data_IF_403885452550
#
_entry.id   IF_403885452550
#
_cell.length_a   1.000
_cell.length_b   1.000
_cell.length_c   1.000
_cell.angle_alpha   90.00
_cell.angle_beta   90.00
_cell.angle_gamma   90.00
#
_symmetry.space_group_name_H-M   'P 1'
#
loop_
_entity.id
_entity.type
_entity.pdbx_description
1 polymer ?
#
# COMPACT_ATOMS: atom_id res chain seq x y z
N UNK A 1 -32.56 3.89 6.00
CA UNK A 1 -31.58 3.02 5.45
C UNK A 1 -30.04 3.79 6.42
N UNK A 2 -29.83 2.84 7.48
CA UNK A 2 -29.34 3.23 8.53
C UNK A 2 -27.82 3.62 8.13
N UNK A 3 -27.46 5.01 8.13
CA UNK A 3 -26.58 5.32 7.57
C UNK A 3 -25.50 6.45 9.32
N UNK A 4 -25.52 5.47 10.14
CA UNK A 4 -25.33 6.14 11.51
C UNK A 4 -24.08 5.42 12.49
N UNK A 5 -23.60 4.71 11.44
CA UNK A 5 -21.71 4.53 11.80
C UNK A 5 -20.91 5.66 11.23
N UNK A 6 -20.17 6.31 11.72
CA UNK A 6 -18.91 7.06 11.63
C UNK A 6 -18.06 6.30 10.93
N UNK A 7 -17.68 6.15 9.70
CA UNK A 7 -16.69 5.31 9.20
C UNK A 7 -15.08 5.64 10.36
N UNK A 8 -14.91 4.25 10.57
CA UNK A 8 -13.40 4.42 11.21
C UNK A 8 -12.31 4.93 10.67
N UNK A 9 -11.48 6.40 11.70
CA UNK A 9 -10.30 6.70 11.13
C UNK A 9 -9.04 5.62 11.30
N UNK A 10 -8.67 5.52 10.30
CA UNK A 10 -7.62 4.43 10.33
C UNK A 10 -6.53 5.00 11.43
N UNK A 11 -5.99 5.84 11.22
CA UNK A 11 -4.86 6.85 11.87
C UNK A 11 -5.50 7.33 13.61
N UNK A 12 -6.56 7.41 14.09
CA UNK A 12 -7.13 7.46 15.26
C UNK A 12 -7.09 5.70 15.64
N UNK A 13 -7.67 5.11 14.82
CA UNK A 13 -6.80 3.29 15.57
C UNK A 13 -6.07 3.06 15.80
N UNK A 14 -5.04 3.01 14.72
CA UNK A 14 -3.37 2.86 15.12
C UNK A 14 -2.83 3.73 16.03
N UNK A 15 -3.12 5.39 16.32
CA UNK A 15 -2.61 5.71 17.35
C UNK A 15 -2.93 5.54 18.88
N UNK A 16 -4.21 4.82 19.01
CA UNK A 16 -4.25 4.28 20.17
C UNK A 16 -3.70 3.17 20.56
N UNK A 17 -3.68 2.60 19.43
CA UNK A 17 -2.54 0.89 19.81
C UNK A 17 -1.23 1.34 19.64
N UNK A 18 -0.74 1.67 18.84
CA UNK A 18 0.90 2.75 19.19
C UNK A 18 0.83 3.87 19.27
N UNK A 19 0.70 4.20 21.16
CA UNK A 19 0.73 5.86 21.22
C UNK A 19 2.42 6.23 20.88
N UNK A 20 3.15 5.26 20.83
CA UNK A 20 4.89 5.84 20.79
C UNK A 20 4.80 6.37 19.32
N UNK A 21 4.24 6.12 18.00
CA UNK A 21 4.31 6.56 17.00
C UNK A 21 4.20 8.02 16.52
N UNK A 22 5.53 8.87 16.41
CA UNK A 22 5.06 10.24 16.43
C UNK A 22 3.96 10.38 14.93
N UNK A 23 4.26 10.02 13.89
CA UNK A 23 3.67 10.17 12.56
C UNK A 23 2.08 9.93 12.81
N UNK A 24 1.50 8.70 13.77
CA UNK A 24 0.29 8.75 14.25
C UNK A 24 -0.23 9.73 15.34
N UNK A 25 0.80 10.22 16.21
CA UNK A 25 0.16 10.36 17.06
C UNK A 25 0.06 12.24 16.14
N UNK A 26 0.24 12.98 15.56
CA UNK A 26 0.95 14.31 14.62
C UNK A 26 -0.88 13.82 13.47
N UNK A 27 -0.51 13.15 12.80
CA UNK A 27 -2.21 12.40 12.51
C UNK A 27 -3.54 12.21 13.43
N UNK A 28 -3.57 11.91 13.80
CA UNK A 28 -4.29 11.64 15.31
C UNK A 28 -5.21 13.00 15.90
N UNK A 29 -4.23 14.29 15.84
CA UNK A 29 -4.54 15.30 16.67
C UNK A 29 -5.36 16.12 16.45
N UNK A 30 -5.96 16.76 17.54
CA UNK A 30 -7.42 17.53 17.32
C UNK A 30 -7.21 18.56 16.28
N UNK A 31 -6.36 19.31 15.49
CA UNK A 31 -6.11 20.14 14.57
C UNK A 31 -5.71 19.65 13.28
N UNK A 32 -5.81 18.53 12.95
CA UNK A 32 -5.58 17.73 11.82
C UNK A 32 -6.50 17.70 11.47
N UNK A 33 -6.75 18.03 10.36
CA UNK A 33 -8.15 17.73 8.93
C UNK A 33 -7.72 16.39 8.78
N UNK A 34 -8.53 15.49 9.25
CA UNK A 34 -8.55 13.97 8.90
C UNK A 34 -8.39 13.73 6.55
N UNK A 35 -9.27 14.47 6.17
CA UNK A 35 -9.40 14.68 5.11
C UNK A 35 -8.44 15.60 3.87
N UNK A 36 -7.31 15.70 4.78
CA UNK A 36 -6.60 16.41 3.73
C UNK A 36 -5.11 15.52 4.74
N UNK A 37 -5.26 14.88 5.32
CA UNK A 37 -3.91 13.91 5.50
C UNK A 37 -3.06 13.18 4.02
N UNK A 38 -2.07 13.21 3.85
CA UNK A 38 -0.92 13.47 2.78
C UNK A 38 -1.10 14.21 1.33
N UNK A 39 -2.10 15.22 1.72
CA UNK A 39 -2.32 16.19 0.20
C UNK A 39 -0.96 17.15 0.20
N UNK A 40 -0.80 16.48 -1.47
CA UNK A 40 0.10 17.12 -2.51
C UNK A 40 1.13 15.88 -2.29
N UNK A 41 1.53 14.81 -1.69
CA UNK A 41 2.04 13.18 -1.91
C UNK A 41 1.44 12.62 -3.25
N UNK A 42 2.47 11.83 -3.25
CA UNK A 42 2.35 10.84 -4.77
C UNK A 42 2.99 9.64 -4.23
N UNK A 43 2.21 8.54 -3.91
CA UNK A 43 2.17 7.26 -3.40
C UNK A 43 2.44 6.40 -5.08
N UNK A 44 3.45 5.68 -4.90
CA UNK A 44 3.33 4.48 -5.30
C UNK A 44 2.63 3.28 -5.09
N UNK A 45 1.90 2.50 -5.66
CA UNK A 45 1.80 1.26 -5.34
C UNK A 45 1.54 0.08 -6.34
N UNK A 46 2.78 -0.65 -6.36
CA UNK A 46 2.85 -2.16 -7.17
C UNK A 46 1.80 -2.85 -6.58
N UNK A 47 0.58 -3.87 -7.09
CA UNK A 47 -0.10 -4.79 -6.65
C UNK A 47 -0.94 -5.17 -7.17
N UNK A 48 -2.29 -6.38 -7.01
CA UNK A 48 -3.06 -6.91 -7.60
C UNK A 48 -4.36 -5.75 -8.24
N UNK A 49 -4.82 -6.42 -8.72
CA UNK A 49 -6.11 -5.34 -9.55
C UNK A 49 -6.59 -5.04 -8.41
N UNK A 50 -7.54 -3.63 -8.14
CA UNK A 50 -8.60 -2.75 -7.15
C UNK A 50 -9.78 -2.77 -7.70
N UNK A 51 -10.35 -3.32 -6.81
CA UNK A 51 -12.32 -2.70 -7.21
C UNK A 51 -12.34 -1.03 -6.93
N UNK A 52 -12.31 -0.63 -7.99
CA UNK A 52 -13.00 0.62 -7.89
C UNK A 52 -14.04 1.13 -7.09
N UNK A 53 -15.18 0.62 -7.55
CA UNK A 53 -16.93 0.43 -7.37
C UNK A 53 -16.69 0.71 -5.28
N UNK A 54 -15.74 0.38 -4.90
CA UNK A 54 -15.76 0.28 -3.06
C UNK A 54 -16.18 1.61 -2.89
N UNK A 55 -17.10 1.79 -1.99
CA UNK A 55 -17.96 3.05 -1.97
C UNK A 55 -16.55 3.80 -0.70
N UNK A 56 -15.66 3.60 0.40
CA UNK A 56 -14.60 3.96 0.67
C UNK A 56 -13.43 4.61 -0.23
N UNK A 57 -13.53 3.86 -1.53
CA UNK A 57 -12.51 4.61 -2.26
C UNK A 57 -13.02 5.77 -3.53
N UNK A 58 -14.55 5.91 -3.35
CA UNK A 58 -15.15 6.87 -4.45
C UNK A 58 -14.84 8.31 -3.83
N UNK A 59 -13.65 9.31 -4.75
CA UNK A 59 -13.86 10.47 -4.60
C UNK A 59 -12.41 10.56 -4.42
N UNK A 60 -11.27 9.05 -3.95
CA UNK A 60 -9.89 8.98 -3.95
C UNK A 60 -8.95 9.69 -4.89
N UNK A 61 -8.39 10.33 -5.01
CA UNK A 61 -7.23 10.43 -6.42
C UNK A 61 -6.59 8.95 -6.62
N UNK A 62 -7.09 8.27 -7.48
CA UNK A 62 -6.50 7.44 -7.93
C UNK A 62 -6.19 7.33 -9.54
N UNK A 63 -4.74 6.98 -9.81
CA UNK A 63 -4.73 6.51 -11.22
C UNK A 63 -4.33 5.15 -11.24
N UNK A 64 -4.65 4.45 -12.02
CA UNK A 64 -4.47 2.77 -11.81
C UNK A 64 -4.55 2.84 -13.62
N UNK A 65 -2.77 1.71 -13.54
CA UNK A 65 -2.38 1.23 -14.63
C UNK A 65 -2.17 -0.44 -14.78
N UNK A 66 -2.44 -0.87 -15.90
CA UNK A 66 -1.88 -2.31 -15.40
C UNK A 66 -0.75 -2.79 -16.37
N UNK A 67 -0.28 -3.69 -16.09
CA UNK A 67 0.98 -4.40 -16.36
C UNK A 67 1.10 -5.74 -16.40
N UNK A 68 -0.01 -6.61 -16.02
CA UNK A 68 0.05 -8.15 -16.04
C UNK A 68 -0.27 -8.64 -17.78
N UNK A 69 0.34 -9.46 -17.80
CA UNK A 69 -0.19 -10.44 -19.19
C UNK A 69 -1.85 -10.85 -19.38
N UNK A 70 -1.96 -11.32 -18.20
CA UNK A 70 -2.84 -11.99 -17.88
C UNK A 70 -3.43 -11.53 -16.05
N UNK A 71 -4.23 -10.39 -16.23
CA UNK A 71 -4.35 -9.73 -15.11
C UNK A 71 -5.04 -11.08 -13.95
N UNK A 72 -4.46 -11.14 -12.97
CA UNK A 72 -5.41 -12.37 -11.77
C UNK A 72 -7.20 -11.49 -11.58
N UNK A 73 -7.80 -12.25 -12.07
CA UNK A 73 -9.15 -12.20 -11.53
C UNK A 73 -10.05 -13.21 -10.26
N UNK A 74 -8.82 -13.46 -9.55
CA UNK A 74 -9.22 -13.93 -8.52
C UNK A 74 -10.06 -13.02 -7.85
N UNK A 75 -11.02 -13.15 -6.67
CA UNK A 75 -11.32 -12.16 -5.65
C UNK A 75 -10.34 -12.15 -4.62
N UNK A 76 -10.11 -12.89 -4.10
CA UNK A 76 -8.57 -12.50 -3.52
C UNK A 76 -7.06 -11.67 -4.00
N UNK A 77 -7.05 -11.44 -5.39
CA UNK A 77 -6.49 -10.55 -5.87
C UNK A 77 -6.94 -9.42 -5.88
N UNK A 78 -7.98 -9.33 -6.32
CA UNK A 78 -9.21 -7.70 -5.86
C UNK A 78 -9.11 -7.19 -4.84
N UNK A 79 -8.83 -8.30 -3.26
CA UNK A 79 -9.11 -8.10 -2.16
C UNK A 79 -7.60 -7.81 -1.80
N UNK A 80 -6.73 -7.62 -2.28
CA UNK A 80 -5.31 -7.94 -1.84
C UNK A 80 -5.37 -6.13 -2.42
N UNK A 81 -5.37 -6.12 -3.90
CA UNK A 81 -5.09 -4.73 -4.16
C UNK A 81 -5.67 -3.47 -3.27
N UNK A 82 -7.21 -3.69 -3.42
CA UNK A 82 -8.37 -2.89 -2.97
C UNK A 82 -8.12 -2.81 -1.18
N UNK A 83 -7.78 -3.76 -0.44
CA UNK A 83 -6.99 -3.54 1.08
C UNK A 83 -6.02 -2.44 1.29
N UNK A 84 -5.16 -3.05 0.43
CA UNK A 84 -3.86 -1.62 0.34
C UNK A 84 -4.20 -0.32 -0.12
N UNK A 85 -5.09 -0.35 -0.96
CA UNK A 85 -5.92 0.99 -1.27
C UNK A 85 -6.35 1.38 -1.04
N UNK A 86 -7.35 0.79 0.54
CA UNK A 86 -8.52 1.56 1.03
C UNK A 86 -7.47 1.81 2.62
N UNK A 87 -6.74 0.83 2.78
CA UNK A 87 -5.60 1.82 4.05
C UNK A 87 -5.13 2.85 3.56
N UNK A 88 -4.45 2.76 2.37
CA UNK A 88 -3.91 4.21 2.14
C UNK A 88 -4.65 5.35 2.05
N UNK A 89 -5.65 5.41 1.00
CA UNK A 89 -6.81 6.32 0.59
C UNK A 89 -8.10 6.74 0.58
N UNK A 90 -8.14 5.52 1.51
CA UNK A 90 -9.89 5.49 1.87
C UNK A 90 -10.38 6.93 2.37
N UNK A 91 -11.48 7.20 1.76
CA UNK A 91 -11.93 8.21 1.77
C UNK A 91 -13.48 8.45 3.46
N UNK A 92 -13.67 7.43 3.62
CA UNK A 92 -14.27 7.22 4.56
C UNK A 92 -15.91 7.19 4.19
N UNK A 93 -16.06 6.70 3.63
CA UNK A 93 -17.78 7.52 3.03
C UNK A 93 -18.39 6.26 3.46
N UNK A 94 -17.88 4.81 4.23
CA UNK A 94 -19.02 4.30 4.93
C UNK A 94 -17.98 3.16 5.70
N UNK A 95 -17.28 2.63 5.45
CA UNK A 95 -16.38 2.03 6.84
C UNK A 95 -15.41 2.26 7.26
N UNK A 96 -14.60 2.75 6.53
CA UNK A 96 -12.45 3.03 6.42
C UNK A 96 -12.37 4.50 5.88
N UNK A 97 -11.89 5.53 6.82
CA UNK A 97 -11.19 6.55 6.43
C UNK A 97 -9.33 5.97 6.18
N UNK A 98 -8.48 6.14 5.29
CA UNK A 98 -7.15 5.06 5.37
C UNK A 98 -5.97 6.21 6.17
N UNK A 99 -5.04 6.08 6.03
CA UNK A 99 -3.92 6.80 6.44
C UNK A 99 -3.37 8.10 5.44
N UNK A 100 -4.14 8.01 4.40
CA UNK A 100 -3.68 9.69 3.63
C UNK A 100 -4.69 9.75 2.52
N UNK A 101 -6.15 9.67 3.37
CA UNK A 101 -7.16 10.67 2.50
C UNK A 101 -7.22 11.52 1.18
N UNK A 102 -5.76 12.39 1.24
CA UNK A 102 -5.57 13.72 0.92
C UNK A 102 -4.40 13.24 -0.34
N UNK A 103 -3.64 11.78 -0.34
CA UNK A 103 -3.25 11.61 -1.30
C UNK A 103 -3.01 11.16 -2.68
N UNK A 104 -2.40 11.74 -3.77
CA UNK A 104 -2.56 10.80 -4.53
C UNK A 104 -1.94 9.55 -4.63
N UNK A 105 -2.75 8.24 -5.25
CA UNK A 105 -2.42 7.67 -5.17
C UNK A 105 -2.07 6.84 -6.79
N UNK A 106 -0.77 6.47 -7.41
CA UNK A 106 -0.63 5.60 -8.50
C UNK A 106 -0.67 4.40 -8.13
N UNK A 107 -0.80 3.38 -9.04
CA UNK A 107 -1.59 2.00 -8.95
C UNK A 107 -0.98 1.33 -10.27
N UNK A 108 0.28 0.39 -9.99
CA UNK A 108 0.77 -0.60 -10.84
C UNK A 108 0.24 -1.76 -10.50
N UNK A 109 -0.86 -2.38 -11.79
CA UNK A 109 -1.51 -3.94 -11.56
C UNK A 109 -0.22 -5.22 -12.14
N UNK A 110 0.34 -5.68 -11.06
CA UNK A 110 1.37 -6.09 -11.56
C UNK A 110 0.94 -8.21 -11.77
N UNK A 111 -0.14 -8.60 -10.80
CA UNK A 111 -0.52 -10.03 -10.56
C UNK A 111 -1.20 -10.48 -11.66
N UNK A 112 -0.71 -11.60 -11.70
CA UNK A 112 -1.17 -12.61 -13.11
C UNK A 112 -2.07 -13.34 -12.09
N UNK A 113 -2.47 -14.29 -13.08
CA UNK A 113 -3.85 -15.39 -12.87
C UNK A 113 -3.14 -16.76 -11.94
N UNK A 114 -2.06 -16.69 -12.27
CA UNK A 114 -1.04 -18.25 -11.53
C UNK A 114 -0.58 -17.65 -10.21
N UNK A 115 -0.99 -16.08 -10.11
CA UNK A 115 -1.04 -15.87 -8.43
C UNK A 115 0.75 -15.78 -8.21
N UNK A 116 1.92 -15.11 -9.21
CA UNK A 116 2.70 -14.35 -9.61
C UNK A 116 3.17 -13.22 -10.17
N UNK A 117 3.59 -12.83 -10.43
CA UNK A 117 3.82 -11.43 -11.16
C UNK A 117 5.23 -11.72 -12.02
N UNK A 118 5.04 -10.97 -13.80
CA UNK A 118 6.17 -11.45 -14.40
C UNK A 118 7.13 -10.23 -14.02
N UNK A 119 8.32 -10.56 -13.63
CA UNK A 119 9.45 -9.68 -13.15
C UNK A 119 10.02 -8.66 -14.10
N UNK A 120 9.43 -8.97 -15.69
CA UNK A 120 10.06 -7.55 -16.21
C UNK A 120 8.67 -6.80 -16.42
N UNK A 121 7.40 -7.31 -16.24
CA UNK A 121 6.64 -6.34 -16.47
C UNK A 121 6.67 -5.59 -15.06
N UNK A 122 6.37 -6.02 -13.47
CA UNK A 122 6.96 -5.57 -12.61
C UNK A 122 7.57 -4.74 -12.54
N UNK A 123 9.45 -4.69 -13.17
CA UNK A 123 10.37 -3.74 -13.62
C UNK A 123 10.15 -2.60 -14.33
N UNK A 124 9.34 -2.27 -15.47
CA UNK A 124 8.05 -1.24 -15.77
C UNK A 124 7.27 -0.63 -15.25
N UNK A 125 6.78 -1.28 -14.45
CA UNK A 125 5.57 -0.91 -13.18
C UNK A 125 6.19 -0.21 -12.50
N UNK A 126 7.40 -0.63 -11.63
CA UNK A 126 8.21 -0.14 -10.98
C UNK A 126 8.97 1.35 -11.50
N UNK A 127 9.24 1.33 -12.42
CA UNK A 127 9.60 2.70 -13.43
C UNK A 127 8.66 3.50 -13.98
N UNK A 128 7.37 2.97 -14.40
CA UNK A 128 6.45 3.75 -14.63
C UNK A 128 5.74 4.72 -13.19
N UNK A 129 6.41 4.37 -11.86
CA UNK A 129 5.30 4.24 -10.39
C UNK A 129 6.72 5.84 -10.39
N UNK A 130 7.87 5.57 -10.82
CA UNK A 130 8.97 6.36 -10.81
C UNK A 130 8.49 7.75 -11.57
N UNK A 131 8.25 7.74 -12.57
CA UNK A 131 8.23 8.07 -14.05
C UNK A 131 6.81 9.13 -14.00
N UNK A 132 5.84 8.80 -12.79
CA UNK A 132 4.15 9.20 -13.04
C UNK A 132 4.68 9.83 -11.70
N UNK A 133 6.04 10.42 -10.90
CA UNK A 133 6.19 11.41 -10.11
C UNK A 133 5.75 11.12 -8.53
N UNK A 134 5.85 9.18 -8.30
CA UNK A 134 5.52 9.11 -7.01
C UNK A 134 7.18 9.19 -6.08
N UNK A 135 6.42 9.75 -5.10
CA UNK A 135 7.70 10.19 -3.73
C UNK A 135 8.25 8.54 -3.13
N UNK A 136 7.61 7.83 -2.66
CA UNK A 136 7.43 6.86 -2.33
C UNK A 136 7.12 4.97 -3.06
N UNK A 137 7.42 4.09 -3.12
CA UNK A 137 6.74 3.15 -3.43
C UNK A 137 6.68 2.24 -2.45
N UNK A 138 5.24 1.63 -2.21
CA UNK A 138 5.20 0.49 -1.54
C UNK A 138 4.64 -1.03 -2.71
N UNK A 139 5.67 -1.49 -2.01
CA UNK A 139 5.46 -3.31 -3.04
C UNK A 139 4.75 -4.21 -1.70
N UNK A 140 4.07 -4.73 -1.39
CA UNK A 140 3.23 -5.06 -0.55
C UNK A 140 2.89 -6.29 -1.34
N UNK A 141 4.12 -7.25 -1.87
CA UNK A 141 4.07 -8.49 -2.53
C UNK A 141 5.50 -8.78 -2.81
N UNK A 142 5.67 -10.22 -2.79
CA UNK A 142 6.85 -10.36 -2.87
C UNK A 142 7.55 -12.14 -3.66
N UNK A 143 8.58 -12.17 -4.50
CA UNK A 143 8.64 -13.82 -4.79
C UNK A 143 10.10 -14.01 -4.44
N UNK A 144 10.50 -15.25 -3.95
CA UNK A 144 12.01 -15.96 -3.35
C UNK A 144 12.98 -15.45 -4.41
N UNK A 145 12.74 -15.89 -6.02
CA UNK A 145 13.70 -15.60 -6.79
C UNK A 145 14.50 -14.50 -7.52
N UNK A 146 15.56 -13.60 -6.88
CA UNK A 146 16.15 -12.76 -7.45
C UNK A 146 16.52 -12.61 -9.11
N UNK A 147 15.76 -11.29 -9.55
CA UNK A 147 15.52 -11.10 -11.03
C UNK A 147 15.97 -9.71 -11.01
N UNK A 148 17.05 -9.91 -12.16
CA UNK A 148 18.08 -8.75 -12.52
C UNK A 148 17.31 -7.47 -13.67
N UNK A 149 16.22 -7.54 -13.74
CA UNK A 149 15.35 -6.81 -14.38
C UNK A 149 14.60 -5.81 -13.23
N UNK A 150 14.21 -6.77 -12.35
CA UNK A 150 13.51 -5.69 -11.24
C UNK A 150 14.24 -5.44 -10.28
N UNK A 151 16.02 -6.14 -10.46
CA UNK A 151 16.78 -4.88 -9.48
C UNK A 151 17.57 -3.70 -10.13
N UNK A 152 17.16 -3.77 -11.35
CA UNK A 152 17.59 -2.17 -12.23
C UNK A 152 16.60 -1.53 -12.01
N UNK A 153 15.51 -1.84 -12.17
CA UNK A 153 14.07 -1.07 -11.55
C UNK A 153 14.11 -0.29 -10.32
N UNK A 154 14.02 -0.91 -9.38
CA UNK A 154 14.65 -0.49 -7.87
C UNK A 154 16.09 -0.24 -7.76
N UNK A 155 16.52 -0.24 -8.24
CA UNK A 155 18.31 0.91 -8.42
C UNK A 155 18.05 2.19 -8.79
N UNK A 156 16.80 1.83 -10.24
CA UNK A 156 16.46 3.69 -11.07
C UNK A 156 15.81 4.16 -10.03
N UNK A 157 14.58 3.63 -9.29
CA UNK A 157 14.22 4.55 -8.23
C UNK A 157 14.64 5.01 -7.23
N UNK A 158 16.25 4.41 -6.45
CA UNK A 158 16.80 4.57 -5.81
C UNK A 158 17.98 5.70 -6.10
N UNK A 159 18.30 5.74 -7.85
CA UNK A 159 18.96 6.53 -8.61
C UNK A 159 18.00 7.99 -8.56
N UNK A 160 16.74 8.10 -8.41
CA UNK A 160 16.16 8.86 -8.74
C UNK A 160 15.51 9.84 -6.97
N UNK A 161 16.00 9.07 -6.11
CA UNK A 161 15.43 9.14 -4.59
C UNK A 161 14.15 9.16 -4.52
N UNK A 162 13.65 7.89 -4.91
CA UNK A 162 12.35 7.58 -4.69
C UNK A 162 12.27 6.22 -3.78
N UNK A 163 12.13 5.62 -2.52
CA UNK A 163 12.04 4.79 -1.73
C UNK A 163 11.37 4.20 -1.85
N UNK A 164 11.76 2.38 -2.09
CA UNK A 164 11.05 1.07 -2.16
C UNK A 164 10.65 0.90 -0.65
N UNK A 165 9.61 0.75 -0.45
CA UNK A 165 9.26 -0.23 0.32
C UNK A 165 8.88 -1.40 -0.03
N UNK A 166 8.94 -2.86 0.44
CA UNK A 166 8.79 -4.06 0.30
C UNK A 166 8.17 -4.95 1.36
N UNK A 167 7.29 -5.94 1.53
CA UNK A 167 7.05 -6.48 2.45
C UNK A 167 8.19 -7.98 2.00
N UNK A 168 8.52 -7.72 3.75
CA UNK A 168 9.82 -8.99 3.74
C UNK A 168 9.50 -10.33 3.05
N UNK A 169 8.75 -10.57 3.38
CA UNK A 169 8.00 -12.16 2.49
C UNK A 169 9.06 -13.18 3.59
N UNK A 170 8.70 -14.73 3.04
CA UNK A 170 9.83 -15.85 3.60
C UNK A 170 9.35 -15.59 5.45
N UNK A 171 9.85 -16.98 5.82
CA UNK A 171 9.93 -17.13 7.05
C UNK A 171 10.82 -16.12 7.79
N UNK A 172 10.53 -16.14 9.57
CA UNK A 172 11.61 -15.08 10.65
C UNK A 172 12.61 -16.20 10.68
N UNK A 173 13.70 -15.22 10.65
CA UNK A 173 15.36 -15.96 10.39
C UNK A 173 15.95 -16.12 8.91
N UNK A 174 15.29 -16.64 8.12
CA UNK A 174 15.57 -16.60 6.33
C UNK A 174 15.53 -15.41 5.17
N UNK A 175 16.38 -14.64 4.70
CA UNK A 175 16.39 -14.22 3.55
C UNK A 175 15.14 -13.46 3.12
N UNK A 176 15.04 -12.30 3.21
CA UNK A 176 13.91 -11.34 2.45
C UNK A 176 13.77 -11.98 1.12
N UNK A 177 12.55 -12.13 0.53
CA UNK A 177 11.80 -11.81 -0.53
C UNK A 177 12.37 -10.99 -1.28
N UNK A 178 12.65 -11.19 -2.51
CA UNK A 178 12.66 -9.96 -3.45
C UNK A 178 11.09 -9.33 -3.96
N UNK A 179 11.11 -8.19 -3.75
CA UNK A 179 11.94 -6.42 -4.18
C UNK A 179 12.89 -6.56 -2.34
N UNK A 180 11.97 -6.89 -1.68
CA UNK A 180 12.70 -6.34 -0.17
C UNK A 180 14.16 -7.35 -0.12
N UNK A 181 14.90 -8.10 -0.21
CA UNK A 181 16.17 -8.69 -0.30
C UNK A 181 17.24 -7.66 -1.37
N UNK A 182 16.68 -6.74 -2.08
CA UNK A 182 17.62 -5.95 -2.75
C UNK A 182 18.30 -4.87 -1.85
N UNK A 183 19.05 -4.58 -1.91
CA UNK A 183 20.09 -3.75 -1.08
C UNK A 183 19.79 -2.13 -0.98
N UNK A 184 18.96 -1.30 -1.69
CA UNK A 184 18.40 -0.28 -1.80
C UNK A 184 16.66 -0.53 -1.61
N UNK A 185 16.56 -1.37 -0.79
CA UNK A 185 14.71 -1.46 -0.56
C UNK A 185 14.88 -1.65 0.57
N UNK A 186 13.99 -0.91 1.05
CA UNK A 186 13.79 -1.22 2.64
C UNK A 186 12.22 -2.48 2.95
N UNK A 187 13.01 -3.46 3.51
CA UNK A 187 12.84 -4.67 3.70
C UNK A 187 11.32 -4.56 5.38
N UNK A 188 10.21 -4.32 5.06
CA UNK A 188 9.34 -4.22 6.01
C UNK A 188 8.81 -5.63 6.48
N UNK A 189 9.23 -5.94 7.96
CA UNK A 189 8.61 -6.90 8.72
C UNK A 189 7.08 -6.93 9.32
N UNK A 190 6.76 -7.83 9.07
CA UNK A 190 5.39 -8.08 9.70
C UNK A 190 5.06 -7.39 11.23
N UNK A 191 3.93 -6.76 11.64
CA UNK A 191 3.17 -6.13 12.79
C UNK A 191 3.79 -6.90 13.66
N UNK A 192 4.13 -6.61 15.05
CA UNK A 192 4.54 -7.62 16.45
C UNK A 192 3.35 -7.81 16.44
N UNK A 193 2.27 -6.78 16.90
CA UNK A 193 0.93 -6.53 17.82
C UNK A 193 -0.48 -6.78 16.40
N UNK A 194 -0.23 -7.68 15.30
CA UNK A 194 -1.57 -8.12 15.02
C UNK A 194 -1.92 -7.59 13.86
N UNK A 195 -3.25 -8.14 13.25
CA UNK A 195 -3.96 -7.91 11.94
C UNK A 195 -4.84 -6.10 12.48
N UNK A 196 -4.79 -5.81 11.26
CA UNK A 196 -5.25 -4.45 11.02
C UNK A 196 -6.63 -4.15 10.12
N UNK A 197 -7.68 -3.29 11.00
CA UNK A 197 -8.83 -3.22 9.86
C UNK A 197 -8.40 -2.99 8.30
N UNK A 198 -9.16 -3.48 7.38
CA UNK A 198 -9.33 -3.54 5.74
C UNK A 198 -10.55 -3.61 5.42
N UNK A 199 -10.84 -3.07 3.91
CA UNK A 199 -11.88 -2.91 3.65
C UNK A 199 -11.44 -3.64 2.36
N UNK A 200 -11.96 -5.25 2.13
CA UNK A 200 -11.93 -5.37 0.96
C UNK A 200 -12.21 -4.93 -0.61
N UNK A 201 -12.58 -5.67 -1.61
CA UNK A 201 -13.03 -5.55 -2.93
C UNK A 201 -14.40 -6.12 -2.81
N UNK A 202 -15.37 -6.57 -1.83
CA UNK A 202 -16.78 -6.76 -1.31
C UNK A 202 -17.23 -5.97 -0.78
N UNK A 203 -16.37 -5.16 0.04
CA UNK A 203 -16.85 -3.95 1.22
C UNK A 203 -16.74 -4.22 1.97
N UNK A 204 -16.65 -5.36 2.39
CA UNK A 204 -16.33 -6.35 3.80
C UNK A 204 -14.79 -5.93 4.92
N UNK A 205 -15.50 -5.24 6.07
CA UNK A 205 -14.58 -4.61 6.88
C UNK A 205 -13.95 -6.49 7.46
N UNK A 206 -12.56 -6.28 7.64
CA UNK A 206 -11.98 -7.55 7.69
C UNK A 206 -10.44 -7.09 8.63
N UNK A 207 -10.17 -7.79 9.22
CA UNK A 207 -8.74 -7.88 9.79
C UNK A 207 -7.98 -8.45 9.62
N UNK A 208 -6.76 -8.02 8.72
CA UNK A 208 -5.42 -8.63 8.21
C UNK A 208 -4.14 -8.41 8.76
N UNK A 209 -3.55 -9.40 9.28
CA UNK A 209 -2.05 -9.13 9.30
C UNK A 209 -0.92 -9.39 8.20
N UNK A 210 0.21 -9.62 8.45
CA UNK A 210 1.39 -10.16 7.54
C UNK A 210 2.16 -9.26 7.08
N UNK A 211 3.40 -9.10 6.76
CA UNK A 211 4.41 -8.23 6.07
C UNK A 211 3.73 -7.12 4.94
N UNK A 212 2.61 -7.74 3.66
CA UNK A 212 2.02 -7.17 3.35
C UNK A 212 1.09 -5.77 3.88
N UNK A 213 0.53 -6.14 4.72
CA UNK A 213 -0.66 -4.96 5.85
C UNK A 213 0.87 -4.32 5.87
N UNK A 214 1.86 -5.03 6.69
CA UNK A 214 2.69 -3.90 7.45
C UNK A 214 3.52 -3.16 6.61
N UNK A 215 3.87 -3.27 5.50
CA UNK A 215 4.59 -2.58 4.29
C UNK A 215 3.46 -1.46 3.61
N UNK A 216 2.28 -1.45 3.55
CA UNK A 216 1.09 -0.60 3.20
C UNK A 216 1.68 0.61 4.09
N UNK A 217 1.18 0.08 5.77
CA UNK A 217 1.45 0.80 6.35
C UNK A 217 2.51 1.77 7.16
N UNK A 218 3.80 0.93 6.45
CA UNK A 218 5.28 1.73 6.60
C UNK A 218 4.90 3.04 5.90
N UNK A 219 4.76 2.70 4.50
CA UNK A 219 4.54 3.23 3.69
C UNK A 219 3.47 4.56 3.67
N UNK A 220 2.69 4.79 4.13
CA UNK A 220 1.80 5.30 4.72
C UNK A 220 2.86 6.71 5.85
N UNK A 221 3.04 5.99 6.87
CA UNK A 221 3.79 6.47 7.81
C UNK A 221 5.01 7.22 7.65
N UNK A 222 5.74 6.53 6.70
CA UNK A 222 6.85 7.57 6.42
C UNK A 222 6.43 8.89 5.29
N UNK A 223 5.29 8.91 4.22
CA UNK A 223 4.79 10.06 4.42
C UNK A 223 4.25 11.23 5.41
N UNK A 224 4.08 10.43 6.29
CA UNK A 224 3.25 11.10 7.48
C UNK A 224 4.50 12.06 8.33
N UNK A 225 5.66 11.24 8.33
CA UNK A 225 6.37 11.75 9.19
C UNK A 225 7.16 12.71 8.04
N UNK A 226 7.77 12.74 7.06
CA UNK A 226 7.66 13.97 5.75
C UNK A 226 8.15 15.21 5.57
N UNK A 227 6.29 15.50 6.62
CA UNK A 227 6.03 16.75 6.77
C UNK A 227 6.55 17.67 8.38
#
# INVERSE_FOLDING_TARGET
MERDATPMDLAEYLASRWPNEPALAAASSRGASAKTRGAGAVLGLLDAAIELDVEDLVGAALQVRGFARRAATAQAARDHGTCSATLLVGQGAQKLRGLLPGARLHVATVAEADGGANPTLAAEALAWLVDSGATLIAVPMGSREREPELERAVAYAAARGVPVLAARGGPAGEPAWFPAGYPTVRAVAELSDGEIPVVGSDGTLSLRGGSSIACVVAAALAVLGSR
#
